data_IF_297084872485
#
_entry.id   IF_297084872485
#
_cell.length_a   1.000
_cell.length_b   1.000
_cell.length_c   1.000
_cell.angle_alpha   90.00
_cell.angle_beta   90.00
_cell.angle_gamma   90.00
#
_symmetry.space_group_name_H-M   'P 1'
#
loop_
_entity.id
_entity.type
_entity.pdbx_description
1 polymer ?
#
# COMPACT_ATOMS: atom_id res chain seq x y z
N UNK A 1 9.07 -4.77 4.49
CA UNK A 1 8.77 -3.50 3.44
C UNK A 1 8.77 -2.46 4.50
N UNK A 2 9.69 -1.36 3.78
CA UNK A 2 9.82 -0.39 3.60
C UNK A 2 8.25 1.04 2.65
N UNK A 3 7.65 1.70 3.76
CA UNK A 3 6.73 2.20 3.15
C UNK A 3 6.55 3.54 3.42
N UNK A 4 6.48 4.73 2.41
CA UNK A 4 6.47 5.80 2.08
C UNK A 4 5.06 5.99 2.04
N UNK A 5 4.48 7.07 2.60
CA UNK A 5 3.00 7.59 2.14
C UNK A 5 3.41 9.12 2.21
N UNK A 6 2.91 10.08 1.07
CA UNK A 6 2.69 11.30 1.31
C UNK A 6 4.61 11.67 1.23
N UNK A 7 5.52 11.20 1.66
CA UNK A 7 6.91 11.62 1.31
C UNK A 7 6.84 11.15 2.84
N UNK A 8 6.25 10.56 4.15
CA UNK A 8 6.45 10.20 5.17
C UNK A 8 6.58 8.87 5.28
N UNK A 9 7.51 8.12 6.12
CA UNK A 9 7.66 6.94 6.50
C UNK A 9 6.20 6.22 7.28
N UNK A 10 6.10 5.08 7.25
CA UNK A 10 4.39 4.99 7.47
C UNK A 10 4.55 3.12 7.93
N UNK A 11 3.48 2.24 8.70
CA UNK A 11 3.25 1.06 8.34
C UNK A 11 3.79 1.11 9.94
N UNK A 12 4.01 1.16 11.08
CA UNK A 12 4.05 1.23 12.74
C UNK A 12 2.55 2.16 12.96
N UNK A 13 2.68 1.91 14.42
CA UNK A 13 1.76 2.78 15.08
C UNK A 13 2.38 4.00 15.43
N UNK A 14 3.91 4.61 15.54
CA UNK A 14 4.40 5.50 16.06
C UNK A 14 4.31 6.27 14.44
N UNK A 15 4.60 5.52 13.35
CA UNK A 15 4.68 6.40 11.93
C UNK A 15 2.97 6.30 11.23
N UNK A 16 2.30 5.63 11.38
CA UNK A 16 1.22 5.74 11.40
C UNK A 16 0.50 4.65 10.09
N UNK A 17 -0.66 4.52 9.44
CA UNK A 17 -1.31 3.58 8.66
C UNK A 17 -0.36 3.25 7.14
N UNK A 18 0.09 2.44 7.07
CA UNK A 18 0.53 1.74 5.96
C UNK A 18 0.36 2.43 4.57
N UNK A 19 -1.27 2.51 4.40
CA UNK A 19 -1.49 2.96 3.44
C UNK A 19 -2.10 4.38 3.49
N UNK A 20 -2.71 5.24 4.20
CA UNK A 20 -3.06 6.17 4.50
C UNK A 20 -2.76 7.03 5.42
N UNK A 21 -1.22 7.23 6.11
CA UNK A 21 -0.81 7.57 7.17
C UNK A 21 -1.05 7.92 8.72
N UNK A 22 -2.19 7.75 8.79
CA UNK A 22 -3.15 8.30 9.89
C UNK A 22 -2.95 7.28 10.79
N UNK A 23 -2.42 8.16 12.11
CA UNK A 23 -2.01 7.37 13.26
C UNK A 23 -3.18 6.75 14.84
N UNK A 24 -4.07 6.99 13.88
CA UNK A 24 -5.23 6.45 14.58
C UNK A 24 -5.46 4.85 14.50
N UNK A 25 -6.63 4.43 15.20
CA UNK A 25 -6.81 2.99 15.19
C UNK A 25 -5.77 2.16 15.73
N UNK A 26 -6.17 0.37 15.69
CA UNK A 26 -5.17 -0.26 16.26
C UNK A 26 -5.26 -1.60 15.30
N UNK A 27 -5.32 -1.74 14.70
CA UNK A 27 -5.56 -2.94 13.38
C UNK A 27 -4.18 -2.98 13.05
N UNK A 28 -3.81 -4.58 12.73
CA UNK A 28 -2.77 -4.99 12.28
C UNK A 28 -3.68 -5.66 11.18
N UNK A 29 -2.11 -6.37 10.50
CA UNK A 29 -2.17 -6.89 9.25
C UNK A 29 -0.89 -7.75 9.37
N UNK A 30 -0.34 -9.09 8.96
CA UNK A 30 0.51 -9.73 8.29
C UNK A 30 0.59 -9.86 6.55
N UNK A 31 1.42 -8.81 5.84
CA UNK A 31 2.08 -8.63 4.92
C UNK A 31 2.75 -8.48 3.76
N UNK A 32 3.31 -9.68 2.99
CA UNK A 32 4.42 -9.70 2.58
C UNK A 32 5.58 -10.18 3.63
N UNK A 33 5.37 -11.21 4.65
CA UNK A 33 5.86 -11.45 6.04
C UNK A 33 6.26 -10.42 7.05
N UNK A 34 5.38 -9.04 6.55
CA UNK A 34 5.63 -8.01 7.81
C UNK A 34 4.37 -7.95 8.54
N UNK A 35 4.57 -7.63 9.52
CA UNK A 35 3.43 -6.80 10.50
C UNK A 35 3.01 -5.48 10.69
N UNK A 36 1.84 -5.37 9.84
CA UNK A 36 2.00 -3.94 9.45
C UNK A 36 1.09 -3.22 10.36
N UNK A 37 1.06 -2.19 10.49
CA UNK A 37 -0.09 -1.13 11.42
C UNK A 37 -1.44 -0.59 10.03
N UNK A 38 -2.62 -0.50 10.23
CA UNK A 38 -3.26 0.09 9.70
C UNK A 38 -4.22 0.79 10.97
N UNK A 39 -5.24 1.83 10.39
CA UNK A 39 -5.69 2.50 10.96
C UNK A 39 -7.33 2.03 10.78
N UNK A 40 -7.70 0.75 10.07
CA UNK A 40 -8.53 -0.04 10.76
C UNK A 40 -8.69 -0.92 9.32
N UNK A 41 -9.67 -2.39 9.45
CA UNK A 41 -9.81 -3.05 8.81
C UNK A 41 -9.75 -3.33 6.80
N UNK A 42 -10.33 -1.93 6.62
CA UNK A 42 -11.01 -1.87 5.15
C UNK A 42 -9.12 -1.10 4.65
N UNK A 43 -8.48 -0.30 5.25
CA UNK A 43 -7.23 -0.05 4.48
C UNK A 43 -6.35 -1.31 4.66
N UNK A 44 -6.30 -2.08 5.65
CA UNK A 44 -5.24 -3.08 5.61
C UNK A 44 -5.88 -4.20 4.15
N UNK A 45 -7.04 -4.19 3.80
CA UNK A 45 -7.62 -4.90 2.94
C UNK A 45 -7.54 -4.71 1.80
N UNK A 46 -7.57 -2.91 1.24
CA UNK A 46 -6.90 -2.34 0.54
C UNK A 46 -6.09 -2.37 -0.12
N UNK A 47 -4.74 -2.22 1.14
CA UNK A 47 -3.41 -2.85 0.91
C UNK A 47 -2.94 -3.60 0.51
N UNK A 48 -3.46 -4.80 1.07
CA UNK A 48 -3.43 -6.15 1.01
C UNK A 48 -3.83 -6.30 -1.22
N UNK A 49 -4.60 -6.29 -1.01
CA UNK A 49 -5.30 -6.26 -2.70
C UNK A 49 -4.46 -5.41 -3.62
N UNK A 50 -4.00 -4.11 -3.17
CA UNK A 50 -2.82 -3.80 -4.00
C UNK A 50 -1.67 -4.30 -4.33
N UNK A 51 -0.85 -4.81 -3.13
CA UNK A 51 0.18 -5.74 -3.27
C UNK A 51 -0.06 -7.40 -3.76
N UNK A 52 -0.89 -7.72 -3.83
CA UNK A 52 -1.24 -8.64 -4.95
C UNK A 52 -1.35 -8.01 -6.21
N UNK A 53 -2.21 -7.64 -6.29
CA UNK A 53 -2.67 -6.73 -8.11
C UNK A 53 -0.92 -6.40 -8.30
N UNK A 54 0.25 -5.86 -7.72
CA UNK A 54 1.14 -5.58 -8.16
C UNK A 54 1.91 -6.69 -8.55
N UNK A 55 2.42 -7.97 -7.17
CA UNK A 55 2.57 -9.30 -7.47
C UNK A 55 2.31 -9.88 -8.51
N UNK A 56 1.11 -10.14 -9.13
CA UNK A 56 0.37 -10.86 -10.14
C UNK A 56 0.94 -10.23 -11.48
N UNK A 57 0.74 -8.82 -11.23
CA UNK A 57 1.88 -8.03 -12.68
C UNK A 57 2.66 -8.03 -13.39
N UNK A 58 4.06 -8.08 -11.95
CA UNK A 58 5.50 -8.30 -12.08
C UNK A 58 5.49 -9.45 -12.07
N UNK A 59 4.92 -10.33 -11.06
CA UNK A 59 5.01 -11.41 -11.04
C UNK A 59 6.49 -11.86 -9.77
N UNK A 60 6.29 -10.67 -9.21
CA UNK A 60 7.52 -10.45 -7.73
C UNK A 60 6.62 -11.41 -6.52
N UNK A 61 7.68 -12.26 -6.02
CA UNK A 61 7.21 -12.69 -4.78
C UNK A 61 7.50 -12.02 -3.46
N UNK A 62 7.82 -10.27 -3.29
CA UNK A 62 8.25 -9.88 -2.31
C UNK A 62 8.40 -8.06 -2.83
N UNK A 63 8.07 -7.27 -2.23
CA UNK A 63 7.95 -5.93 -2.65
C UNK A 63 9.09 -5.44 -1.31
N UNK A 64 9.96 -4.69 -1.91
CA UNK A 64 11.32 -4.44 -0.43
C UNK A 64 10.30 -3.07 0.19
N UNK A 65 10.39 -2.06 -0.85
CA UNK A 65 9.99 -0.95 -0.88
C UNK A 65 8.46 -0.19 -1.65
N UNK A 66 7.81 0.57 -1.01
CA UNK A 66 6.10 0.92 -1.89
C UNK A 66 6.25 2.43 -1.12
N UNK A 67 5.89 3.36 -1.94
CA UNK A 67 6.09 4.60 -2.04
C UNK A 67 4.28 5.26 -2.55
N UNK A 68 3.60 5.82 -1.94
CA UNK A 68 2.00 5.90 -2.31
C UNK A 68 2.14 7.58 -2.00
N UNK A 69 1.68 8.22 -2.82
CA UNK A 69 1.34 9.27 -3.04
C UNK A 69 -0.38 9.56 -3.62
N UNK A 70 -0.67 10.68 -3.01
CA UNK A 70 -2.61 11.00 -2.99
C UNK A 70 -3.32 10.25 -1.80
N UNK A 71 -4.65 10.03 -1.96
CA UNK A 71 -5.15 9.88 -1.08
C UNK A 71 -7.06 9.26 -1.49
N UNK A 72 -7.36 9.10 -1.01
CA UNK A 72 -8.89 8.28 -1.33
C UNK A 72 -9.73 8.65 -2.21
N UNK A 73 -10.15 10.15 -2.14
CA UNK A 73 -10.76 10.56 -3.41
C UNK A 73 -10.37 11.18 -4.56
N UNK A 74 -8.80 11.14 -4.79
CA UNK A 74 -8.10 10.76 -6.17
C UNK A 74 -7.73 10.08 -6.84
N UNK A 75 -7.67 8.83 -5.72
CA UNK A 75 -6.73 7.55 -5.91
C UNK A 75 -5.09 7.84 -5.54
N UNK A 76 -4.50 7.35 -5.84
CA UNK A 76 -2.75 6.94 -5.45
C UNK A 76 -1.82 6.60 -6.51
N UNK A 77 -1.06 7.50 -6.46
CA UNK A 77 0.45 7.52 -7.35
C UNK A 77 1.15 6.43 -6.70
N UNK A 78 1.72 5.74 -7.28
CA UNK A 78 2.54 4.34 -6.07
C UNK A 78 3.54 3.69 -7.24
N UNK A 79 4.79 3.70 -6.63
CA UNK A 79 5.92 3.03 -6.90
C UNK A 79 6.09 1.45 -6.13
N UNK A 80 6.20 0.71 -6.48
CA UNK A 80 6.52 -0.64 -6.19
C UNK A 80 7.91 -0.87 -6.66
N UNK A 81 8.99 -0.89 -5.37
CA UNK A 81 10.68 -1.75 -5.73
C UNK A 81 10.87 -3.43 -5.51
N UNK A 82 11.26 -4.00 -6.28
CA UNK A 82 12.31 -4.93 -5.92
C UNK A 82 13.59 -4.62 -6.07
N UNK A 83 14.43 -4.22 -5.49
CA UNK A 83 16.01 -4.45 -5.48
C UNK A 83 15.93 -3.18 -6.20
N UNK A 84 17.02 -3.42 -7.62
CA UNK A 84 17.04 -1.91 -8.47
C UNK A 84 15.17 -2.00 -9.74
N UNK A 85 14.46 -2.82 -9.27
CA UNK A 85 13.76 -2.86 -10.23
C UNK A 85 12.15 -2.01 -9.83
N UNK A 86 11.36 -1.08 -10.07
CA UNK A 86 10.19 -0.70 -10.16
C UNK A 86 8.99 -0.45 -11.43
N UNK A 87 7.95 -0.56 -10.35
CA UNK A 87 6.92 -0.44 -10.68
C UNK A 87 5.73 0.44 -10.69
N UNK A 88 5.21 1.30 -11.66
CA UNK A 88 5.07 2.50 -11.03
C UNK A 88 3.60 2.28 -11.40
N UNK A 89 2.40 2.88 -10.53
CA UNK A 89 1.25 2.30 -10.82
C UNK A 89 0.38 3.45 -10.47
N UNK A 90 -1.00 3.78 -11.13
CA UNK A 90 -1.87 4.27 -10.18
C UNK A 90 -2.82 3.60 -9.89
N UNK A 91 -3.45 4.10 -9.09
CA UNK A 91 -4.64 2.62 -8.15
C UNK A 91 -5.82 3.73 -7.46
N UNK A 92 -6.94 3.36 -7.83
CA UNK A 92 -8.06 3.72 -6.71
C UNK A 92 -9.36 2.24 -6.68
N UNK A 93 -9.04 2.04 -4.89
CA UNK A 93 -10.28 1.53 -4.86
C UNK A 93 -11.67 1.65 -4.80
N UNK A 94 -12.49 0.39 -4.90
CA UNK A 94 -13.95 0.82 -4.44
C UNK A 94 -14.59 0.72 -3.23
N UNK A 95 -15.69 0.98 -3.11
CA UNK A 95 -16.23 0.84 -1.80
C UNK A 95 -16.28 -0.67 -1.19
N UNK A 96 -16.05 -1.60 -1.42
CA UNK A 96 -15.76 -2.89 -1.47
C UNK A 96 -14.47 -3.01 -0.63
N UNK A 97 -13.49 -2.37 -1.01
CA UNK A 97 -12.20 -2.23 -0.60
C UNK A 97 -11.28 -3.31 -1.60
N UNK A 98 -12.12 -3.16 -2.87
CA UNK A 98 -11.31 -3.86 -3.90
C UNK A 98 -10.41 -2.83 -5.22
N UNK A 99 -9.79 -3.42 -5.36
CA UNK A 99 -8.61 -2.19 -6.46
C UNK A 99 -10.00 -2.25 -7.85
N UNK A 100 -10.69 -0.99 -7.38
CA UNK A 100 -11.50 -0.58 -8.48
C UNK A 100 -10.89 -0.22 -10.07
N UNK A 101 -9.49 0.29 -10.12
CA UNK A 101 -8.91 1.35 -10.88
C UNK A 101 -7.49 1.15 -10.89
N UNK A 102 -6.38 0.36 -11.15
CA UNK A 102 -5.47 -0.15 -11.43
C UNK A 102 -4.87 0.26 -13.34
N UNK A 103 -3.37 0.80 -12.90
CA UNK A 103 -2.92 1.56 -14.23
C UNK A 103 -1.66 2.05 -13.80
N UNK A 104 -0.68 0.92 -15.24
CA UNK A 104 0.47 1.48 -15.13
C UNK A 104 1.17 2.28 -15.85
N UNK A 105 1.68 2.89 -15.08
CA UNK A 105 2.49 4.68 -15.49
C UNK A 105 4.20 4.89 -15.91
#
# INVERSE_FOLDING_TARGET
MKIIVNGKEAGSKETGCALCGATWGEYYEEIDGDRLFFCCDFCALEFKNMVNEVKKRTGWSKIDELIINGNYYTGRTCIAKLGEKEYKFYVKFNEEGDVGIFKEV
#
